data_IF_764321700024
#
_entry.id   IF_764321700024
#
_cell.length_a   1.000
_cell.length_b   1.000
_cell.length_c   1.000
_cell.angle_alpha   90.00
_cell.angle_beta   90.00
_cell.angle_gamma   90.00
#
_symmetry.space_group_name_H-M   'P 1'
#
loop_
_entity.id
_entity.type
_entity.pdbx_description
1 polymer ?
#
# COMPACT_ATOMS: atom_id res chain seq x y z
N UNK A 1 -49.45 11.13 12.48
CA UNK A 1 -48.93 11.16 10.93
C UNK A 1 -47.30 10.76 10.98
N UNK A 2 -46.64 9.63 10.91
CA UNK A 2 -45.12 9.47 10.61
C UNK A 2 -44.80 9.92 9.04
N UNK A 3 -43.85 10.82 9.12
CA UNK A 3 -43.52 11.49 8.20
C UNK A 3 -43.41 10.42 7.02
N UNK A 4 -43.73 10.73 5.79
CA UNK A 4 -43.23 9.41 4.30
C UNK A 4 -41.39 9.28 5.37
N UNK A 5 -41.55 8.18 4.39
CA UNK A 5 -40.54 6.93 4.45
C UNK A 5 -39.26 7.81 3.99
N UNK A 6 -39.31 8.60 2.30
CA UNK A 6 -38.24 9.30 1.47
C UNK A 6 -38.27 10.90 2.55
N UNK A 7 -39.12 11.15 3.33
CA UNK A 7 -38.58 12.37 4.56
C UNK A 7 -37.58 11.87 5.68
N UNK A 8 -37.82 10.27 6.24
CA UNK A 8 -37.64 9.85 7.48
C UNK A 8 -35.73 9.64 6.57
N UNK A 9 -35.61 8.89 5.77
CA UNK A 9 -34.43 8.71 5.04
C UNK A 9 -33.80 10.23 4.42
N UNK A 10 -34.25 11.11 4.25
CA UNK A 10 -33.47 12.69 3.69
C UNK A 10 -33.43 12.99 5.47
N UNK A 11 -34.03 12.89 5.95
CA UNK A 11 -34.07 13.65 7.65
C UNK A 11 -32.67 12.67 8.49
N UNK A 12 -32.84 11.37 8.41
CA UNK A 12 -31.36 10.32 8.38
C UNK A 12 -30.15 10.97 7.87
N UNK A 13 -30.19 11.17 6.46
CA UNK A 13 -28.60 11.33 5.62
C UNK A 13 -28.56 12.76 5.51
N UNK A 14 -29.28 14.09 5.97
CA UNK A 14 -29.31 15.44 6.83
C UNK A 14 -28.15 15.10 7.95
N UNK A 15 -29.10 14.14 9.02
CA UNK A 15 -28.24 14.39 10.39
C UNK A 15 -26.88 13.48 10.50
N UNK A 16 -27.17 12.60 9.35
CA UNK A 16 -25.53 11.79 9.73
C UNK A 16 -24.38 11.91 8.72
N UNK A 17 -24.40 13.02 7.57
CA UNK A 17 -23.47 13.19 6.39
C UNK A 17 -23.44 14.63 6.45
N UNK A 18 -24.10 15.74 7.27
CA UNK A 18 -24.22 16.91 7.18
C UNK A 18 -22.66 17.15 8.22
N UNK A 19 -21.70 17.32 7.13
CA UNK A 19 -20.32 18.20 7.45
C UNK A 19 -20.62 18.91 8.00
N UNK A 20 -21.26 19.82 7.83
CA UNK A 20 -21.46 21.64 8.28
C UNK A 20 -21.39 21.53 10.44
N UNK A 21 -21.88 20.47 10.71
CA UNK A 21 -22.02 20.74 11.80
C UNK A 21 -20.80 20.19 12.91
N UNK A 22 -19.69 19.76 12.10
CA UNK A 22 -18.42 19.09 12.32
C UNK A 22 -17.51 20.02 11.87
N UNK A 23 -17.47 20.89 11.21
CA UNK A 23 -16.93 21.99 9.96
C UNK A 23 -16.45 23.28 11.07
N UNK A 24 -14.93 22.80 11.49
CA UNK A 24 -13.84 23.75 11.93
C UNK A 24 -14.58 25.32 11.39
N UNK A 25 -13.77 26.38 12.24
CA UNK A 25 -14.04 27.84 11.97
C UNK A 25 -13.16 27.90 10.29
N UNK A 26 -13.95 28.50 9.11
CA UNK A 26 -13.24 28.49 7.79
C UNK A 26 -12.32 29.11 7.69
N UNK A 27 -11.76 29.96 8.30
CA UNK A 27 -10.31 30.51 8.52
C UNK A 27 -9.45 30.23 9.04
N UNK A 28 -9.81 29.67 10.43
CA UNK A 28 -8.85 28.72 11.00
C UNK A 28 -8.25 27.41 10.23
N UNK A 29 -9.13 26.90 9.30
CA UNK A 29 -9.82 25.86 8.48
C UNK A 29 -8.23 26.34 7.07
N UNK A 30 -8.63 27.60 6.38
CA UNK A 30 -7.49 27.69 5.29
C UNK A 30 -6.17 28.38 5.88
N UNK A 31 -6.32 28.77 7.04
CA UNK A 31 -4.65 29.48 7.80
C UNK A 31 -4.50 27.99 7.96
N UNK A 32 -4.93 27.04 8.90
CA UNK A 32 -4.05 25.55 8.58
C UNK A 32 -3.42 25.15 7.84
N UNK A 33 -4.55 25.04 6.50
CA UNK A 33 -3.65 24.67 5.22
C UNK A 33 -2.92 25.69 4.65
N UNK A 34 -2.82 26.70 4.55
CA UNK A 34 -1.85 27.79 4.07
C UNK A 34 -0.72 27.61 4.84
N UNK A 35 -0.36 27.60 6.10
CA UNK A 35 0.81 26.95 7.16
C UNK A 35 1.23 25.89 6.30
N UNK A 36 0.44 24.56 5.99
CA UNK A 36 1.25 23.41 5.22
C UNK A 36 1.56 23.36 4.02
N UNK A 37 1.57 24.76 3.45
CA UNK A 37 1.92 25.21 1.70
C UNK A 37 3.45 25.75 2.14
N UNK A 38 3.97 25.87 3.51
CA UNK A 38 5.41 26.21 3.19
C UNK A 38 6.03 25.19 3.57
N UNK A 39 7.22 24.91 2.21
CA UNK A 39 8.26 24.51 2.06
C UNK A 39 9.69 24.84 2.41
N UNK A 40 9.88 25.24 3.90
CA UNK A 40 11.24 25.99 4.11
C UNK A 40 11.61 25.15 5.46
N UNK A 41 13.33 25.44 5.74
CA UNK A 41 13.75 25.05 6.44
C UNK A 41 13.11 23.45 6.96
N UNK A 42 12.95 22.87 7.95
CA UNK A 42 12.46 21.64 8.56
C UNK A 42 11.67 20.74 7.54
N UNK A 43 10.93 21.17 6.86
CA UNK A 43 9.86 20.55 5.93
C UNK A 43 10.60 20.09 4.80
N UNK A 44 12.04 20.75 4.46
CA UNK A 44 12.47 20.12 3.25
C UNK A 44 13.63 18.90 3.97
N UNK A 45 14.51 19.24 5.34
CA UNK A 45 15.09 18.17 5.94
C UNK A 45 14.45 16.96 6.19
N UNK A 46 12.87 17.18 6.28
CA UNK A 46 12.05 15.91 6.97
C UNK A 46 11.72 15.22 5.82
N UNK A 47 12.01 16.26 4.27
CA UNK A 47 11.00 15.32 3.28
C UNK A 47 12.29 14.60 2.80
N UNK A 48 13.88 15.29 2.44
CA UNK A 48 14.88 14.61 2.23
C UNK A 48 15.28 13.39 3.19
N UNK A 49 14.76 13.17 4.31
CA UNK A 49 14.94 11.95 5.11
C UNK A 49 13.88 11.22 5.08
N UNK A 50 12.70 12.08 4.92
CA UNK A 50 11.52 10.22 4.28
C UNK A 50 11.58 9.73 2.81
N UNK A 51 12.42 10.98 1.73
CA UNK A 51 12.88 10.20 0.63
C UNK A 51 14.00 9.19 0.76
N UNK A 52 15.06 9.27 1.87
CA UNK A 52 16.18 7.95 2.05
C UNK A 52 15.05 6.89 2.55
N UNK A 53 14.26 6.56 3.72
CA UNK A 53 13.90 6.24 4.22
C UNK A 53 13.11 5.28 3.17
N UNK A 54 12.41 5.79 2.16
CA UNK A 54 11.54 5.29 1.19
C UNK A 54 12.06 4.77 0.29
N UNK A 55 13.14 5.16 -0.05
CA UNK A 55 14.11 4.13 -1.39
C UNK A 55 15.27 3.30 -0.45
N UNK A 56 15.41 3.63 0.43
CA UNK A 56 15.56 2.25 1.21
C UNK A 56 14.41 0.98 1.68
N UNK A 57 13.03 1.71 1.84
CA UNK A 57 12.50 0.66 1.87
C UNK A 57 11.75 0.09 0.17
N UNK A 58 11.97 0.92 -0.41
CA UNK A 58 11.88 0.33 -2.11
C UNK A 58 12.96 -0.54 -2.42
N UNK A 59 13.74 -0.62 -1.76
CA UNK A 59 15.32 -1.27 -2.70
C UNK A 59 15.34 -2.46 -1.43
N UNK A 60 14.90 -2.52 -0.40
CA UNK A 60 14.32 -3.89 0.23
C UNK A 60 13.45 -4.27 0.49
N UNK A 61 12.71 -4.07 -0.17
CA UNK A 61 11.06 -4.61 -0.75
C UNK A 61 10.45 -4.45 0.32
N UNK A 62 10.31 -3.51 1.29
CA UNK A 62 9.50 -3.59 2.82
C UNK A 62 8.86 -2.25 2.75
N UNK A 63 7.47 -3.10 2.51
CA UNK A 63 6.24 -2.18 2.86
C UNK A 63 5.83 -1.37 4.00
N UNK A 64 6.43 -1.62 5.29
CA UNK A 64 6.35 -1.16 6.08
C UNK A 64 6.75 -0.16 6.50
N UNK A 65 8.32 -0.04 6.18
CA UNK A 65 9.36 1.02 5.75
C UNK A 65 8.68 2.02 5.17
N UNK A 66 8.80 1.91 3.53
CA UNK A 66 7.87 2.43 3.28
C UNK A 66 6.15 3.48 3.30
N UNK A 67 5.59 2.73 4.04
CA UNK A 67 4.44 3.24 4.75
C UNK A 67 4.93 4.36 5.86
N UNK A 68 6.26 3.53 6.37
CA UNK A 68 6.50 5.36 7.30
C UNK A 68 7.08 6.01 7.23
N UNK A 69 7.92 5.86 6.01
CA UNK A 69 8.06 6.72 5.39
C UNK A 69 7.33 8.32 4.29
N UNK A 70 6.34 7.59 4.39
CA UNK A 70 5.29 8.10 3.72
C UNK A 70 4.10 8.82 4.71
N UNK A 71 4.33 8.42 5.80
CA UNK A 71 3.78 8.95 7.10
C UNK A 71 4.18 10.44 7.64
N UNK A 72 5.40 10.81 7.43
CA UNK A 72 6.34 11.70 7.80
C UNK A 72 6.81 12.47 6.82
N UNK A 73 6.01 12.45 5.16
CA UNK A 73 5.93 13.50 4.05
C UNK A 73 5.20 14.28 4.67
N UNK A 74 6.04 15.93 4.04
CA UNK A 74 5.31 16.70 3.87
C UNK A 74 4.75 17.54 2.47
N UNK A 75 4.83 16.23 1.46
CA UNK A 75 4.32 17.05 0.38
C UNK A 75 2.75 16.90 0.39
N UNK A 76 2.07 16.40 0.95
CA UNK A 76 0.62 16.46 0.88
C UNK A 76 0.25 18.00 1.10
N UNK A 77 0.64 19.06 1.53
CA UNK A 77 0.27 20.22 1.87
C UNK A 77 0.56 21.33 0.77
N UNK A 78 1.57 20.94 -0.38
CA UNK A 78 1.35 21.99 -1.17
C UNK A 78 0.60 21.80 -2.18
N UNK A 79 0.10 20.40 -2.57
CA UNK A 79 -0.67 19.89 -2.82
C UNK A 79 -2.62 20.04 -2.97
N UNK A 80 -2.77 20.22 -1.70
CA UNK A 80 -3.83 20.71 -1.25
C UNK A 80 -4.17 22.06 -0.80
N UNK A 81 -2.78 22.72 -0.66
CA UNK A 81 -2.97 23.91 -1.08
C UNK A 81 -3.05 24.68 -2.27
N UNK A 82 -2.65 23.80 -3.54
CA UNK A 82 -2.85 24.36 -4.64
C UNK A 82 -4.43 24.26 -4.81
N UNK A 83 -4.98 23.00 -4.46
CA UNK A 83 -6.56 22.73 -4.77
C UNK A 83 -7.36 23.74 -3.86
N UNK A 84 -7.17 24.05 -2.85
CA UNK A 84 -7.91 24.90 -1.81
C UNK A 84 -7.42 26.61 -2.62
N UNK A 85 -6.29 26.97 -2.84
CA UNK A 85 -6.45 28.15 -3.85
C UNK A 85 -7.69 28.15 -4.94
N UNK A 86 -7.38 26.96 -5.39
CA UNK A 86 -8.42 27.22 -6.94
C UNK A 86 -9.63 27.14 -6.36
N UNK A 87 -9.95 26.72 -5.33
CA UNK A 87 -11.57 26.72 -4.64
C UNK A 87 -12.02 28.07 -3.97
N UNK A 88 -11.03 28.95 -3.45
CA UNK A 88 -11.42 29.83 -2.66
C UNK A 88 -10.95 31.37 -3.34
N UNK A 89 -10.64 31.25 -4.92
CA UNK A 89 -10.02 32.18 -5.90
C UNK A 89 -8.79 33.22 -5.31
N UNK A 90 -7.70 32.25 -5.01
CA UNK A 90 -6.61 32.46 -4.52
C UNK A 90 -5.38 32.59 -5.18
N UNK A 91 -5.44 33.50 -5.88
CA UNK A 91 -3.89 33.56 -6.98
C UNK A 91 -2.55 33.18 -6.64
N UNK A 92 -2.74 34.12 -5.29
CA UNK A 92 -1.22 33.94 -4.67
C UNK A 92 -0.70 32.62 -3.96
N UNK A 93 -2.10 31.91 -3.73
CA UNK A 93 -2.03 30.77 -3.04
C UNK A 93 -1.67 29.60 -3.73
N UNK A 94 -1.96 29.30 -5.31
CA UNK A 94 -2.18 28.43 -5.82
C UNK A 94 -0.69 28.49 -6.63
N UNK A 95 -0.15 30.06 -6.80
CA UNK A 95 1.32 30.46 -7.34
C UNK A 95 2.32 29.53 -6.36
N UNK A 96 2.49 30.02 -5.47
CA UNK A 96 3.11 30.05 -3.64
C UNK A 96 2.78 28.26 -3.93
N UNK A 97 1.70 27.55 -3.75
CA UNK A 97 1.56 26.15 -3.70
C UNK A 97 2.34 25.34 -4.69
N UNK A 98 2.15 25.84 -6.33
CA UNK A 98 1.97 25.48 -7.17
C UNK A 98 4.53 25.33 -7.35
N UNK A 99 4.66 26.41 -7.10
CA UNK A 99 6.27 27.09 -6.80
C UNK A 99 6.85 25.77 -5.98
N UNK A 100 6.37 25.58 -4.70
CA UNK A 100 6.65 24.98 -3.44
C UNK A 100 6.46 23.54 -4.28
N UNK A 101 5.43 23.18 -4.49
CA UNK A 101 5.40 21.75 -4.82
C UNK A 101 6.22 21.49 -6.18
N UNK A 102 6.62 21.89 -6.88
CA UNK A 102 8.27 21.58 -7.84
C UNK A 102 8.86 21.85 -7.33
N UNK A 103 9.33 22.95 -6.36
CA UNK A 103 10.30 22.74 -5.28
C UNK A 103 10.24 21.16 -4.72
N UNK A 104 9.58 20.51 -4.08
CA UNK A 104 9.54 19.47 -3.32
C UNK A 104 9.38 18.02 -4.61
N UNK A 105 9.30 18.11 -5.26
CA UNK A 105 9.38 17.33 -6.16
C UNK A 105 10.90 17.17 -6.68
N UNK A 106 11.09 18.06 -7.58
CA UNK A 106 12.93 18.32 -8.18
C UNK A 106 13.56 17.59 -6.68
N UNK A 107 13.54 18.35 -5.67
CA UNK A 107 14.13 17.44 -4.16
C UNK A 107 14.60 16.19 -3.82
N UNK A 108 12.92 15.71 -3.83
CA UNK A 108 12.51 14.38 -4.02
C UNK A 108 13.50 13.51 -5.18
N UNK A 109 13.19 14.01 -6.07
CA UNK A 109 13.38 13.15 -7.52
C UNK A 109 15.31 13.25 -7.37
N UNK A 110 15.80 14.27 -6.83
CA UNK A 110 17.44 13.99 -7.08
C UNK A 110 17.60 13.64 -5.86
N UNK A 111 17.05 13.40 -4.53
CA UNK A 111 17.53 12.82 -3.60
C UNK A 111 17.68 11.19 -3.76
N UNK A 112 16.18 10.87 -4.11
CA UNK A 112 16.43 9.53 -4.94
C UNK A 112 17.18 9.22 -5.60
N UNK A 113 17.57 9.95 -6.92
CA UNK A 113 18.43 9.50 -7.62
C UNK A 113 19.84 9.57 -7.04
N UNK A 114 20.24 10.14 -6.42
CA UNK A 114 21.89 10.30 -5.58
C UNK A 114 21.62 8.75 -4.85
N UNK A 115 20.54 8.65 -4.19
CA UNK A 115 20.41 7.37 -3.34
C UNK A 115 20.51 5.99 -4.15
N UNK A 116 19.72 6.15 -5.10
CA UNK A 116 20.03 4.63 -6.12
C UNK A 116 21.11 4.59 -6.86
N UNK A 117 22.06 5.53 -6.98
CA UNK A 117 23.36 5.97 -7.82
C UNK A 117 24.08 5.21 -7.00
N UNK A 118 24.01 5.53 -5.68
CA UNK A 118 25.17 5.40 -4.41
C UNK A 118 25.21 3.46 -4.19
N UNK A 119 23.60 3.45 -4.35
CA UNK A 119 23.24 1.84 -3.85
C UNK A 119 23.85 0.60 -4.28
N UNK A 120 24.34 -0.36 -4.19
CA UNK A 120 24.91 -1.76 -4.37
C UNK A 120 24.34 -2.20 -5.55
N UNK A 121 22.62 -1.79 -5.05
CA UNK A 121 21.35 -2.75 -5.50
C UNK A 121 20.74 -2.12 -6.59
N UNK A 122 21.29 -2.64 -7.80
CA UNK A 122 20.26 -2.05 -9.00
C UNK A 122 19.36 -3.07 -9.38
N UNK A 123 19.03 -3.53 -9.15
CA UNK A 123 18.15 -4.69 -9.31
C UNK A 123 16.52 -4.02 -8.96
N UNK A 124 15.31 -3.70 -9.93
CA UNK A 124 14.35 -2.98 -9.89
C UNK A 124 13.37 -4.28 -8.88
N UNK A 125 13.50 -4.22 -7.47
CA UNK A 125 12.06 -5.00 -7.03
C UNK A 125 10.92 -4.81 -6.82
N UNK A 126 10.00 -5.87 -6.68
CA UNK A 126 8.22 -5.86 -6.78
C UNK A 126 7.46 -4.50 -6.61
N UNK A 127 8.06 -3.69 -5.27
CA UNK A 127 7.55 -2.58 -4.45
C UNK A 127 7.84 -1.55 -5.69
N UNK A 128 9.03 -1.12 -6.89
CA UNK A 128 9.42 -0.62 -6.81
C UNK A 128 8.71 -0.68 -8.95
N UNK A 129 8.81 -1.66 -8.98
CA UNK A 129 7.90 -1.93 -10.54
C UNK A 129 6.43 -1.49 -10.62
N UNK A 130 5.52 -2.22 -9.19
CA UNK A 130 4.47 -1.78 -9.21
C UNK A 130 4.00 -0.09 -9.32
N UNK A 131 4.73 0.26 -8.91
CA UNK A 131 4.75 2.19 -9.34
C UNK A 131 4.87 2.51 -11.06
N UNK A 132 5.30 1.78 -11.66
CA UNK A 132 5.54 1.71 -12.97
C UNK A 132 4.79 2.40 -13.75
N UNK A 133 3.42 1.15 -13.73
CA UNK A 133 2.17 1.08 -14.27
C UNK A 133 1.19 1.62 -13.82
N UNK A 134 0.74 2.48 -13.87
CA UNK A 134 -0.63 3.31 -13.13
C UNK A 134 -2.07 2.67 -13.99
N UNK A 135 -2.73 2.30 -12.90
CA UNK A 135 -3.93 1.57 -12.79
C UNK A 135 -5.21 2.77 -12.61
N UNK A 136 -6.37 2.39 -12.93
CA UNK A 136 -6.95 3.06 -12.62
C UNK A 136 -7.54 3.43 -11.09
N UNK A 137 -7.42 2.13 -10.67
CA UNK A 137 -7.58 1.97 -8.96
C UNK A 137 -6.53 3.30 -8.51
N UNK A 138 -5.49 3.26 -9.19
CA UNK A 138 -4.46 4.24 -8.52
C UNK A 138 -5.44 5.95 -8.83
N UNK A 139 -5.93 6.22 -9.75
CA UNK A 139 -6.51 7.33 -9.83
C UNK A 139 -7.75 7.45 -8.93
N UNK A 140 -8.73 6.47 -8.94
CA UNK A 140 -9.70 6.17 -7.40
C UNK A 140 -9.45 6.19 -6.19
N UNK A 141 -8.37 5.55 -5.66
CA UNK A 141 -7.21 6.10 -4.33
C UNK A 141 -6.68 7.29 -4.42
N UNK A 142 -6.07 7.99 -5.46
CA UNK A 142 -6.01 9.34 -5.12
C UNK A 142 -7.22 10.17 -5.07
N UNK A 143 -8.27 9.98 -5.49
CA UNK A 143 -9.94 11.14 -5.19
C UNK A 143 -10.19 10.94 -4.27
N UNK A 144 -10.64 9.28 -3.84
CA UNK A 144 -11.18 9.42 -2.44
C UNK A 144 -10.12 10.00 -1.31
N UNK A 145 -9.21 9.21 -1.48
CA UNK A 145 -7.84 9.42 -0.84
C UNK A 145 -7.62 11.08 -0.44
N UNK A 146 -7.66 11.95 -1.16
CA UNK A 146 -7.80 13.26 -1.65
C UNK A 146 -9.19 14.05 -0.99
N UNK A 147 -10.44 13.22 -0.81
CA UNK A 147 -11.31 13.78 -0.26
C UNK A 147 -11.55 13.65 1.02
N UNK A 148 -10.98 12.50 1.28
CA UNK A 148 -10.80 11.96 2.78
C UNK A 148 -9.97 12.64 3.40
N UNK A 149 -8.56 13.73 2.85
CA UNK A 149 -8.20 14.27 3.63
C UNK A 149 -8.43 16.03 3.40
N UNK A 150 -8.82 16.25 2.78
CA UNK A 150 -9.71 17.50 2.97
C UNK A 150 -10.52 17.73 3.73
N UNK A 151 -11.79 16.77 3.97
CA UNK A 151 -13.11 16.82 4.52
C UNK A 151 -12.39 16.56 6.26
N UNK A 152 -11.35 15.55 6.62
CA UNK A 152 -10.75 15.72 8.11
C UNK A 152 -9.50 16.67 8.07
N UNK A 153 -9.07 17.79 7.52
CA UNK A 153 -8.70 18.81 7.08
C UNK A 153 -9.47 19.98 7.63
N UNK A 154 -10.70 19.30 7.07
CA UNK A 154 -11.45 20.58 7.35
C UNK A 154 -12.65 20.77 8.95
N UNK A 155 -12.45 19.71 9.56
CA UNK A 155 -13.17 18.98 10.31
C UNK A 155 -12.46 19.60 11.76
N UNK A 156 -13.53 19.87 12.90
CA UNK A 156 -12.34 19.94 14.34
C UNK A 156 -11.86 18.88 14.62
N UNK A 157 -12.14 17.79 14.53
CA UNK A 157 -11.32 16.33 14.99
C UNK A 157 -10.47 16.03 13.47
N UNK A 158 -9.01 16.52 13.77
CA UNK A 158 -8.28 16.34 12.80
C UNK A 158 -7.52 14.95 13.01
N UNK A 159 -7.55 14.16 13.79
CA UNK A 159 -7.38 12.66 14.73
C UNK A 159 -5.82 12.30 13.32
N UNK A 160 -6.00 10.84 13.42
CA UNK A 160 -4.92 10.10 12.64
C UNK A 160 -5.83 9.89 11.16
N UNK A 161 -6.54 10.61 10.72
CA UNK A 161 -7.05 10.47 9.29
C UNK A 161 -6.36 11.54 8.22
N UNK A 162 -5.69 12.49 8.46
CA UNK A 162 -4.62 13.26 7.60
C UNK A 162 -3.45 12.09 7.39
N UNK A 163 -2.59 11.38 8.54
CA UNK A 163 -2.00 10.78 8.09
C UNK A 163 -2.09 9.50 7.45
N UNK A 164 -3.05 8.52 7.66
CA UNK A 164 -3.86 7.58 7.01
C UNK A 164 -3.85 7.65 5.32
N UNK A 165 -4.59 9.40 5.06
CA UNK A 165 -4.38 9.71 3.72
C UNK A 165 -3.17 10.16 3.17
N UNK A 166 -2.38 10.51 3.78
CA UNK A 166 -1.35 10.64 3.27
C UNK A 166 -0.07 9.05 2.80
N UNK A 167 -0.62 7.82 3.52
CA UNK A 167 0.08 6.83 3.21
C UNK A 167 -1.15 6.12 1.65
N UNK A 168 -2.49 6.30 2.14
CA UNK A 168 -3.07 5.95 1.14
C UNK A 168 -2.98 6.71 -0.31
N UNK A 169 -2.71 7.83 -0.51
CA UNK A 169 -2.70 8.81 -2.00
C UNK A 169 -1.11 8.68 -2.67
N UNK A 170 -0.01 7.87 -1.37
CA UNK A 170 0.99 7.33 -2.38
C UNK A 170 2.14 7.72 -3.22
N UNK A 171 2.08 9.43 -2.58
CA UNK A 171 2.79 10.13 -3.63
C UNK A 171 4.29 10.11 -3.75
N UNK A 172 4.70 9.75 -2.58
CA UNK A 172 6.58 9.92 -2.13
C UNK A 172 7.48 8.39 -2.89
N UNK A 173 6.63 7.08 -2.66
CA UNK A 173 7.13 5.99 -4.05
C UNK A 173 7.10 6.39 -5.18
N UNK A 174 6.05 6.66 -5.99
CA UNK A 174 6.63 7.12 -7.70
C UNK A 174 7.89 8.17 -7.98
N UNK A 175 7.94 9.18 -6.82
CA UNK A 175 9.02 10.26 -6.78
C UNK A 175 10.25 9.24 -6.79
N UNK A 176 10.56 8.25 -6.02
CA UNK A 176 11.58 7.75 -5.66
C UNK A 176 12.02 6.52 -6.71
N UNK A 177 10.56 5.73 -7.42
CA UNK A 177 11.33 4.59 -8.00
C UNK A 177 11.19 5.87 -9.63
N UNK A 178 10.69 7.26 -10.05
CA UNK A 178 11.33 7.90 -10.76
C UNK A 178 12.79 8.27 -10.69
N UNK A 179 13.37 8.61 -9.44
CA UNK A 179 14.52 9.13 -9.30
C UNK A 179 15.49 7.31 -9.55
N UNK A 180 14.42 6.39 -9.16
CA UNK A 180 15.49 4.69 -9.40
C UNK A 180 15.95 5.10 -11.36
N UNK A 181 14.84 5.22 -12.20
CA UNK A 181 14.66 5.16 -13.07
C UNK A 181 15.69 6.22 -13.59
N UNK A 182 16.10 7.51 -13.23
CA UNK A 182 17.18 8.44 -13.57
C UNK A 182 18.38 7.27 -13.36
N UNK A 183 18.91 6.74 -12.24
CA UNK A 183 19.66 6.46 -12.03
C UNK A 183 20.18 5.32 -12.57
N UNK A 184 19.35 4.40 -13.11
CA UNK A 184 19.41 3.35 -13.74
C UNK A 184 19.33 3.52 -14.94
N UNK A 185 19.44 4.62 -15.72
CA UNK A 185 19.50 5.16 -17.02
C UNK A 185 17.60 4.53 -18.02
N UNK A 186 16.80 3.86 -17.08
CA UNK A 186 15.90 3.66 -17.96
C UNK A 186 14.67 4.46 -17.71
N UNK A 187 14.77 5.23 -18.79
CA UNK A 187 13.72 6.40 -19.10
C UNK A 187 11.74 5.79 -18.72
N UNK A 188 11.58 4.48 -19.49
CA UNK A 188 10.25 3.93 -19.30
C UNK A 188 10.05 3.93 -17.33
N UNK A 189 10.63 3.71 -16.75
CA UNK A 189 10.27 3.50 -15.16
C UNK A 189 10.76 5.26 -14.65
N UNK A 190 11.10 5.88 -15.14
CA UNK A 190 10.93 7.43 -14.82
C UNK A 190 9.46 7.66 -15.61
N UNK A 191 9.52 7.18 -16.59
CA UNK A 191 8.18 8.28 -17.22
C UNK A 191 6.55 7.51 -16.50
N UNK A 192 7.01 6.40 -16.90
CA UNK A 192 5.80 5.62 -16.01
C UNK A 192 5.61 6.09 -14.19
N UNK A 193 6.47 6.03 -13.43
CA UNK A 193 6.29 6.55 -12.26
C UNK A 193 6.12 8.12 -12.41
N UNK A 194 6.61 9.00 -12.72
CA UNK A 194 6.31 10.24 -12.55
C UNK A 194 4.98 10.27 -13.25
N UNK A 195 4.54 9.92 -13.98
CA UNK A 195 3.25 9.94 -14.72
C UNK A 195 2.14 9.42 -13.83
N UNK A 196 2.79 8.48 -12.70
CA UNK A 196 1.48 8.33 -11.86
C UNK A 196 1.82 9.25 -10.34
N UNK A 197 3.17 9.87 -10.67
CA UNK A 197 2.87 10.57 -9.42
C UNK A 197 2.19 12.10 -9.78
N UNK A 198 1.85 12.33 -10.95
CA UNK A 198 1.45 13.55 -11.59
C UNK A 198 -0.40 13.25 -11.78
N UNK A 199 -0.53 11.93 -12.01
CA UNK A 199 -2.20 11.68 -11.83
C UNK A 199 -2.64 11.72 -10.18
N UNK A 200 -1.53 11.48 -8.92
CA UNK A 200 -2.03 11.26 -7.58
C UNK A 200 -2.28 12.96 -7.31
N UNK A 201 -1.73 13.48 -7.77
CA UNK A 201 -1.10 15.11 -7.75
C UNK A 201 -2.57 15.82 -8.10
N UNK A 202 -2.73 15.66 -9.52
CA UNK A 202 -4.15 16.28 -9.91
C UNK A 202 -5.16 15.72 -9.45
N UNK A 203 -5.23 14.61 -9.19
CA UNK A 203 -6.77 14.30 -8.19
C UNK A 203 -6.63 14.16 -7.00
N UNK A 204 -5.73 14.60 -5.87
CA UNK A 204 -6.07 15.15 -4.93
C UNK A 204 -6.17 16.68 -4.97
N UNK A 205 -5.64 17.45 -5.47
CA UNK A 205 -6.04 18.85 -6.01
C UNK A 205 -7.43 19.14 -6.26
N UNK A 206 -7.82 18.01 -7.23
CA UNK A 206 -9.37 18.25 -7.69
C UNK A 206 -10.21 18.03 -7.07
N UNK A 207 -10.12 16.48 -5.55
CA UNK A 207 -11.09 16.41 -4.59
C UNK A 207 -10.65 17.63 -3.44
N UNK A 208 -9.49 18.30 -3.27
CA UNK A 208 -9.48 19.47 -2.13
C UNK A 208 -10.58 20.34 -2.77
N UNK A 209 -10.19 20.68 -4.67
CA UNK A 209 -11.34 22.02 -4.87
C UNK A 209 -12.95 21.72 -5.01
N UNK A 210 -13.04 20.37 -5.22
CA UNK A 210 -14.42 20.06 -5.52
C UNK A 210 -15.08 20.23 -3.80
N UNK A 211 -14.73 19.74 -2.44
CA UNK A 211 -15.14 19.70 -1.45
C UNK A 211 -14.74 21.13 -0.79
N UNK A 212 -13.96 22.11 -0.74
CA UNK A 212 -13.86 23.72 -0.80
C UNK A 212 -15.23 24.38 -1.21
N UNK A 213 -15.54 24.28 -2.65
CA UNK A 213 -16.29 24.19 -3.71
C UNK A 213 -18.04 24.22 -2.91
N UNK A 214 -18.06 22.57 -3.13
CA UNK A 214 -19.15 22.50 -2.32
C UNK A 214 -19.51 22.74 -0.46
N UNK A 215 -18.44 22.97 0.54
CA UNK A 215 -18.74 23.59 1.66
C UNK A 215 -18.87 25.18 1.63
N UNK A 216 -18.56 25.45 0.49
CA UNK A 216 -18.74 27.27 0.13
C UNK A 216 -18.42 27.95 1.01
N UNK A 217 -16.62 27.51 0.82
CA UNK A 217 -15.53 28.37 1.96
C UNK A 217 -15.67 29.32 1.02
N UNK A 218 -15.16 30.85 1.98
CA UNK A 218 -15.52 31.93 1.34
C UNK A 218 -14.03 32.82 0.29
N UNK A 219 -14.68 33.06 -1.05
CA UNK A 219 -13.72 33.52 -1.55
C UNK A 219 -13.26 34.51 -1.66
N UNK A 220 -11.39 34.77 -1.69
CA UNK A 220 -11.29 35.96 -1.32
C UNK A 220 -11.49 37.33 -2.16
N UNK A 221 -11.73 38.15 -1.48
CA UNK A 221 -12.26 39.54 -1.71
C UNK A 221 -11.33 40.32 -2.49
N UNK A 222 -11.60 40.95 -3.32
CA UNK A 222 -10.68 41.74 -4.38
C UNK A 222 -11.05 43.32 -3.96
N UNK A 223 -10.17 44.46 -3.54
CA UNK A 223 -10.54 45.67 -3.55
C UNK A 223 -10.99 46.29 -4.66
N UNK A 224 -10.35 45.60 -5.72
CA UNK A 224 -10.58 46.30 -7.53
C UNK A 224 -11.47 44.96 -8.16
N UNK A 225 -12.56 45.78 -8.74
CA UNK A 225 -13.38 45.15 -9.50
C UNK A 225 -12.72 43.80 -11.05
N UNK A 226 -12.32 45.15 -11.48
CA UNK A 226 -11.38 44.90 -13.03
C UNK A 226 -10.21 43.32 -12.25
N UNK A 227 -9.40 43.94 -11.50
CA UNK A 227 -8.56 42.71 -11.33
C UNK A 227 -9.55 41.31 -10.49
N UNK A 228 -10.57 41.54 -9.89
CA UNK A 228 -11.55 40.20 -9.79
C UNK A 228 -12.23 39.26 -10.69
N UNK A 229 -12.30 40.32 -12.22
CA UNK A 229 -12.68 39.42 -13.29
C UNK A 229 -11.33 39.06 -13.99
N UNK A 230 -9.84 39.33 -13.71
CA UNK A 230 -9.03 38.78 -14.73
C UNK A 230 -8.88 37.42 -13.58
N UNK A 231 -8.42 38.00 -12.15
CA UNK A 231 -8.41 36.81 -11.63
C UNK A 231 -8.96 35.38 -11.95
N UNK A 232 -10.37 35.53 -11.84
CA UNK A 232 -11.30 34.64 -11.78
C UNK A 232 -11.42 33.97 -13.44
N UNK A 233 -10.92 34.78 -14.24
CA UNK A 233 -10.57 34.41 -15.66
C UNK A 233 -9.53 33.40 -15.84
N UNK A 234 -8.26 33.92 -15.31
CA UNK A 234 -7.07 33.10 -15.33
C UNK A 234 -7.48 31.51 -14.55
N UNK A 235 -7.64 31.84 -12.67
CA UNK A 235 -8.73 30.55 -12.50
C UNK A 235 -9.46 29.40 -13.06
N UNK A 236 -10.41 30.28 -13.71
CA UNK A 236 -11.00 29.03 -14.88
C UNK A 236 -10.16 28.25 -15.81
N UNK A 237 -9.39 29.25 -16.90
CA UNK A 237 -8.18 28.67 -17.35
C UNK A 237 -7.95 27.07 -16.68
N UNK A 238 -7.24 27.18 -15.57
CA UNK A 238 -6.22 26.81 -14.53
C UNK A 238 -6.86 25.71 -14.48
N UNK A 239 -8.48 25.95 -13.89
CA UNK A 239 -9.71 25.13 -13.33
C UNK A 239 -9.61 23.57 -14.62
N UNK A 240 -9.65 24.11 -16.15
CA UNK A 240 -10.11 23.61 -16.85
C UNK A 240 -9.03 22.91 -17.43
N UNK A 241 -7.85 23.33 -17.62
CA UNK A 241 -6.49 22.87 -17.65
C UNK A 241 -6.15 21.66 -17.13
N UNK A 242 -6.86 22.01 -15.93
CA UNK A 242 -6.71 20.99 -14.82
C UNK A 242 -7.40 19.28 -15.11
N UNK A 243 -8.96 19.92 -15.27
CA UNK A 243 -9.54 18.89 -15.58
C UNK A 243 -9.59 18.46 -16.74
N UNK A 244 -9.78 18.68 -17.69
CA UNK A 244 -9.92 18.11 -19.38
C UNK A 244 -8.90 17.23 -19.51
N UNK A 245 -7.36 17.22 -19.02
CA UNK A 245 -6.32 16.61 -19.17
C UNK A 245 -6.25 15.17 -17.99
N UNK A 246 -6.44 15.65 -16.79
CA UNK A 246 -7.17 14.58 -16.61
C UNK A 246 -8.40 13.23 -16.48
N UNK A 247 -9.43 14.17 -17.40
CA UNK A 247 -10.56 13.28 -17.72
C UNK A 247 -9.65 12.15 -18.48
N UNK A 248 -9.11 12.91 -19.83
CA UNK A 248 -8.71 12.44 -21.06
C UNK A 248 -7.45 11.02 -20.17
N UNK A 249 -6.39 11.44 -19.06
CA UNK A 249 -6.06 10.67 -18.79
C UNK A 249 -6.82 9.44 -17.54
N UNK A 250 -7.75 9.53 -17.30
CA UNK A 250 -8.42 8.75 -16.71
C UNK A 250 -9.02 7.50 -17.79
N UNK A 251 -9.54 8.73 -18.58
CA UNK A 251 -10.16 7.48 -20.22
C UNK A 251 -9.11 6.59 -20.76
N UNK A 252 -7.89 7.12 -20.61
CA UNK A 252 -6.58 6.71 -21.40
C UNK A 252 -6.57 5.46 -19.82
N UNK A 253 -6.36 5.28 -19.39
CA UNK A 253 -6.13 4.38 -18.03
C UNK A 253 -6.79 3.39 -17.86
N UNK A 254 -8.18 3.99 -17.62
CA UNK A 254 -9.71 2.96 -18.00
C UNK A 254 -9.69 2.20 -18.91
N UNK A 255 -9.24 2.55 -20.64
CA UNK A 255 -9.43 1.80 -21.78
C UNK A 255 -8.20 0.63 -21.49
N UNK A 256 -7.42 1.07 -20.97
CA UNK A 256 -6.06 -0.06 -21.22
C UNK A 256 -6.46 -1.23 -19.88
N UNK A 257 -6.70 -0.46 -18.42
CA UNK A 257 -7.18 -1.85 -17.90
C UNK A 257 -8.37 -2.51 -18.41
N UNK A 258 -8.97 -2.26 -19.02
CA UNK A 258 -10.29 -3.23 -19.64
C UNK A 258 -10.00 -4.06 -20.76
N UNK A 259 -8.86 -2.81 -21.25
CA UNK A 259 -8.54 -3.99 -22.33
C UNK A 259 -8.05 -5.23 -22.10
N UNK A 260 -6.72 -4.70 -20.88
CA UNK A 260 -6.18 -5.94 -20.27
C UNK A 260 -6.86 -7.29 -19.67
N UNK A 261 -8.02 -6.76 -18.95
CA UNK A 261 -9.02 -7.38 -18.45
C UNK A 261 -9.71 -8.17 -19.52
N UNK A 262 -10.28 -7.88 -20.75
CA UNK A 262 -10.23 -8.76 -21.63
C UNK A 262 -9.27 -9.67 -22.07
N UNK A 263 -8.00 -9.30 -22.07
CA UNK A 263 -7.09 -10.34 -22.60
C UNK A 263 -7.24 -11.62 -21.81
N UNK A 264 -6.90 -11.04 -20.61
CA UNK A 264 -6.85 -11.86 -19.20
C UNK A 264 -8.36 -12.72 -19.43
N UNK A 265 -9.30 -12.47 -19.39
CA UNK A 265 -10.67 -13.18 -19.11
C UNK A 265 -10.80 -14.24 -20.44
N UNK A 266 -10.80 -13.57 -21.90
CA UNK A 266 -10.22 -14.48 -23.18
C UNK A 266 -9.00 -15.29 -22.66
N UNK A 267 -7.95 -15.34 -22.46
CA UNK A 267 -6.97 -16.31 -22.33
C UNK A 267 -7.55 -17.23 -21.30
N UNK A 268 -8.12 -16.59 -19.89
CA UNK A 268 -8.42 -17.79 -18.93
C UNK A 268 -9.58 -18.95 -19.33
N UNK A 269 -10.17 -18.33 -20.09
CA UNK A 269 -11.84 -19.07 -20.38
C UNK A 269 -11.64 -19.68 -22.23
N UNK A 270 -10.88 -18.98 -23.03
CA UNK A 270 -11.15 -19.55 -24.06
C UNK A 270 -9.71 -20.72 -24.32
N UNK A 271 -8.90 -20.39 -23.66
CA UNK A 271 -6.91 -20.69 -24.05
C UNK A 271 -7.14 -22.10 -22.75
N UNK A 272 -8.36 -22.10 -22.15
CA UNK A 272 -7.74 -23.50 -20.53
C UNK A 272 -7.80 -24.67 -21.44
N UNK A 273 -7.06 -25.36 -21.96
CA UNK A 273 -6.98 -26.81 -22.59
C UNK A 273 -6.51 -27.69 -21.45
N UNK A 274 -7.40 -29.21 -21.50
CA UNK A 274 -6.85 -30.04 -20.98
C UNK A 274 -5.09 -30.53 -20.81
N UNK A 275 -4.66 -30.67 -20.07
CA UNK A 275 -2.91 -30.91 -19.77
C UNK A 275 -2.16 -29.69 -20.37
N UNK A 276 -2.61 -28.66 -20.70
CA UNK A 276 -1.76 -27.20 -21.32
C UNK A 276 -1.87 -26.34 -20.41
N UNK A 277 -0.92 -25.34 -20.22
CA UNK A 277 -0.55 -24.58 -18.77
C UNK A 277 -0.19 -23.11 -20.04
N UNK A 278 -1.39 -21.74 -20.06
CA UNK A 278 -0.54 -20.32 -20.17
C UNK A 278 0.71 -20.23 -19.87
N UNK A 279 1.69 -20.22 -20.42
CA UNK A 279 3.09 -19.96 -19.24
C UNK A 279 3.32 -18.66 -19.58
N UNK A 280 2.88 -17.87 -20.78
CA UNK A 280 3.18 -16.36 -21.09
C UNK A 280 2.13 -15.74 -21.99
N UNK A 281 1.69 -14.57 -21.24
CA UNK A 281 0.84 -13.69 -22.64
C UNK A 281 1.86 -12.01 -22.68
N UNK A 282 1.66 -12.15 -23.90
CA UNK A 282 1.81 -11.11 -23.86
C UNK A 282 1.47 -9.97 -25.34
N UNK A 283 1.01 -8.83 -25.38
CA UNK A 283 0.59 -7.95 -26.31
C UNK A 283 1.54 -7.05 -26.93
N UNK A 284 2.10 -7.80 -28.25
CA UNK A 284 2.72 -6.91 -28.87
C UNK A 284 2.39 -5.94 -30.08
N UNK A 285 2.69 -4.87 -30.62
CA UNK A 285 2.34 -4.16 -31.93
C UNK A 285 3.70 -4.11 -32.51
N UNK A 286 2.79 -5.04 -33.89
CA UNK A 286 3.15 -5.49 -34.77
C UNK A 286 3.91 -4.45 -35.66
N UNK A 287 5.35 -4.11 -36.29
CA UNK A 287 5.81 -3.02 -37.41
C UNK A 287 5.00 -2.27 -38.17
N UNK A 288 3.66 -2.87 -38.59
CA UNK A 288 2.44 -2.21 -39.30
C UNK A 288 1.40 -1.57 -38.27
N UNK A 289 1.70 -1.12 -37.01
CA UNK A 289 1.03 -1.04 -36.17
C UNK A 289 -0.27 -1.53 -35.15
N UNK A 290 -0.49 -2.85 -35.54
CA UNK A 290 -1.36 -3.77 -35.49
C UNK A 290 -1.03 -4.83 -34.16
N UNK A 291 -1.80 -4.54 -33.16
CA UNK A 291 -1.66 -5.16 -32.11
C UNK A 291 -2.01 -6.92 -32.17
N UNK A 292 -1.22 -7.29 -31.57
CA UNK A 292 -1.19 -9.20 -31.53
C UNK A 292 -0.80 -9.17 -30.03
N UNK A 293 -1.71 -10.16 -29.66
CA UNK A 293 -1.66 -11.07 -28.53
C UNK A 293 -1.28 -12.57 -28.57
N UNK A 294 -0.04 -12.17 -28.14
CA UNK A 294 1.23 -13.88 -28.59
C UNK A 294 0.78 -14.43 -27.12
N UNK A 295 0.47 -15.59 -27.22
CA UNK A 295 0.42 -16.65 -26.16
C UNK A 295 1.44 -17.65 -26.33
N UNK A 296 1.97 -18.20 -25.11
CA UNK A 296 2.70 -19.58 -25.58
C UNK A 296 2.36 -20.48 -24.35
N UNK A 297 1.79 -21.72 -24.97
CA UNK A 297 1.26 -22.71 -24.39
C UNK A 297 2.33 -23.86 -24.40
N UNK A 298 2.45 -24.35 -22.97
CA UNK A 298 2.87 -25.21 -22.90
C UNK A 298 2.34 -26.45 -22.21
N UNK A 299 2.17 -27.80 -22.70
CA UNK A 299 1.49 -29.08 -22.48
C UNK A 299 1.57 -29.76 -24.05
N UNK A 300 0.08 -30.49 -23.72
CA UNK A 300 -0.26 -31.30 -25.14
C UNK A 300 -0.29 -30.50 -25.69
N UNK A 301 -0.21 -31.07 -27.32
CA UNK A 301 -0.27 -29.99 -28.50
C UNK A 301 -1.49 -30.11 -28.62
N UNK A 302 -2.14 -28.29 -29.19
CA UNK A 302 -3.79 -28.06 -28.93
C UNK A 302 -3.74 -28.02 -30.52
N UNK A 303 -4.64 -28.61 -31.01
CA UNK A 303 -5.07 -29.06 -32.51
C UNK A 303 -5.49 -27.46 -32.77
N UNK A 304 -4.59 -27.11 -34.46
CA UNK A 304 -5.45 -25.88 -34.85
C UNK A 304 -6.61 -25.85 -35.07
N UNK A 305 -7.63 -26.46 -35.11
CA UNK A 305 -8.96 -26.35 -35.32
C UNK A 305 -9.33 -25.56 -33.82
N UNK A 306 -8.94 -26.35 -32.26
CA UNK A 306 -9.15 -25.54 -31.40
C UNK A 306 -9.01 -23.90 -31.07
N UNK A 307 -7.81 -23.71 -31.82
CA UNK A 307 -6.77 -22.25 -31.94
C UNK A 307 -8.09 -21.70 -32.87
N UNK A 308 -8.25 -21.57 -33.88
CA UNK A 308 -8.88 -21.13 -34.54
C UNK A 308 -10.34 -20.63 -34.11
N UNK A 309 -11.14 -22.13 -33.51
CA UNK A 309 -12.00 -21.70 -32.71
C UNK A 309 -12.00 -20.73 -31.06
N UNK A 310 -11.31 -20.90 -30.59
CA UNK A 310 -10.81 -19.50 -30.10
C UNK A 310 -10.30 -18.08 -30.70
N UNK A 311 -9.82 -18.25 -31.52
CA UNK A 311 -9.52 -17.12 -32.48
C UNK A 311 -10.96 -15.98 -32.71
N UNK A 312 -12.11 -17.29 -32.82
CA UNK A 312 -13.06 -16.99 -33.43
C UNK A 312 -13.76 -15.71 -32.48
N UNK A 313 -13.99 -16.76 -30.84
CA UNK A 313 -14.52 -15.99 -30.09
C UNK A 313 -13.65 -14.80 -29.52
N UNK A 314 -13.02 -14.28 -29.91
CA UNK A 314 -11.90 -12.64 -30.01
C UNK A 314 -12.85 -12.14 -29.67
N UNK A 315 -13.54 -12.28 -31.00
CA UNK A 315 -14.87 -10.62 -31.18
C UNK A 315 -15.70 -10.35 -30.01
N UNK A 316 -16.22 -11.71 -29.22
CA UNK A 316 -16.93 -11.73 -28.00
C UNK A 316 -16.61 -10.73 -26.22
N UNK A 317 -15.04 -11.31 -26.69
CA UNK A 317 -14.47 -10.19 -25.78
C UNK A 317 -14.06 -8.82 -26.39
N UNK A 318 -14.51 -8.53 -27.29
CA UNK A 318 -14.09 -7.18 -27.87
C UNK A 318 -12.17 -6.98 -28.17
N UNK A 319 -12.07 -7.94 -28.71
CA UNK A 319 -10.42 -8.63 -29.12
C UNK A 319 -10.74 -8.74 -30.36
N UNK A 320 -11.32 -8.51 -31.08
CA UNK A 320 -11.85 -8.64 -32.45
C UNK A 320 -11.01 -7.52 -33.76
N UNK A 321 -10.51 -6.69 -33.14
CA UNK A 321 -9.62 -5.53 -34.30
C UNK A 321 -8.05 -6.57 -33.41
N UNK A 322 -7.42 -7.56 -32.92
CA UNK A 322 -6.04 -8.25 -32.35
C UNK A 322 -6.03 -9.17 -32.92
N UNK A 323 -4.64 -9.73 -33.48
CA UNK A 323 -4.49 -10.77 -34.18
C UNK A 323 -3.95 -11.71 -32.90
N UNK A 324 -4.44 -12.93 -32.68
CA UNK A 324 -3.76 -14.21 -31.40
C UNK A 324 -2.69 -14.66 -32.29
N UNK A 325 -1.67 -14.90 -31.60
CA UNK A 325 -0.58 -16.25 -32.21
C UNK A 325 -0.34 -16.97 -31.15
N UNK A 326 -0.71 -18.26 -31.43
CA UNK A 326 -0.20 -18.77 -30.32
C UNK A 326 1.05 -19.95 -30.45
N UNK A 327 1.70 -19.63 -29.64
CA UNK A 327 3.43 -20.64 -30.13
C UNK A 327 3.39 -21.69 -28.46
N UNK A 328 3.26 -23.33 -29.33
CA UNK A 328 3.25 -24.43 -28.47
C UNK A 328 4.95 -24.67 -28.15
N UNK A 329 5.10 -24.89 -27.13
CA UNK A 329 6.64 -25.73 -26.93
C UNK A 329 6.72 -26.87 -27.20
N UNK A 330 7.55 -27.41 -27.79
CA UNK A 330 8.02 -28.53 -27.85
C UNK A 330 7.85 -29.36 -29.23
N UNK A 331 7.57 -28.47 -30.33
CA UNK A 331 8.49 -29.14 -31.34
C UNK A 331 9.55 -28.29 -31.63
N UNK A 332 10.98 -29.00 -32.03
CA UNK A 332 12.10 -28.77 -31.67
C UNK A 332 13.12 -27.95 -32.52
N UNK A 333 12.26 -26.97 -33.11
CA UNK A 333 13.50 -26.56 -34.04
C UNK A 333 13.34 -24.81 -34.04
N UNK A 334 12.35 -24.18 -33.60
CA UNK A 334 12.40 -22.48 -33.61
C UNK A 334 12.22 -22.01 -32.15
N UNK A 335 12.31 -22.56 -31.15
CA UNK A 335 12.20 -21.57 -30.63
C UNK A 335 13.14 -21.28 -29.72
N UNK A 336 13.52 -20.02 -29.76
CA UNK A 336 15.31 -19.54 -29.23
C UNK A 336 14.98 -19.92 -27.63
N UNK A 337 15.69 -20.81 -27.08
CA UNK A 337 15.85 -21.56 -25.87
C UNK A 337 16.29 -20.09 -24.45
N UNK A 338 17.16 -19.46 -24.94
CA UNK A 338 17.26 -17.89 -24.76
C UNK A 338 16.23 -17.18 -24.57
N UNK A 339 15.44 -17.18 -24.86
CA UNK A 339 14.01 -15.76 -25.17
C UNK A 339 13.12 -16.89 -24.34
N UNK A 340 12.86 -17.76 -24.50
CA UNK A 340 12.18 -18.94 -23.58
C UNK A 340 12.63 -18.84 -22.16
N UNK A 341 13.56 -18.89 -21.87
CA UNK A 341 14.29 -18.98 -20.66
C UNK A 341 14.34 -17.77 -19.66
N UNK A 342 14.64 -16.69 -20.85
CA UNK A 342 14.27 -15.37 -19.83
C UNK A 342 13.20 -15.19 -19.63
N UNK A 343 11.89 -15.01 -20.55
CA UNK A 343 10.49 -15.32 -20.15
C UNK A 343 10.09 -16.16 -18.78
N UNK A 344 10.36 -17.25 -19.26
CA UNK A 344 10.07 -17.93 -17.88
C UNK A 344 11.07 -17.59 -16.51
N UNK A 345 12.16 -17.53 -16.63
CA UNK A 345 12.91 -16.82 -15.62
C UNK A 345 12.20 -15.52 -15.06
N UNK A 346 11.61 -14.97 -15.49
CA UNK A 346 10.85 -13.54 -15.41
C UNK A 346 9.83 -13.44 -14.38
N UNK A 347 9.14 -14.36 -15.36
CA UNK A 347 7.29 -14.24 -14.61
C UNK A 347 7.78 -15.73 -13.40
N UNK A 348 8.55 -16.61 -13.67
CA UNK A 348 8.39 -17.64 -12.54
C UNK A 348 8.99 -16.91 -11.62
N UNK A 349 9.97 -16.33 -11.28
CA UNK A 349 10.54 -15.52 -10.44
C UNK A 349 9.93 -14.64 -9.40
N UNK A 350 9.15 -13.85 -10.71
CA UNK A 350 8.13 -13.14 -9.88
C UNK A 350 7.18 -13.78 -9.17
N UNK A 351 6.53 -14.69 -9.46
CA UNK A 351 5.18 -15.50 -8.70
C UNK A 351 6.09 -16.18 -7.75
N UNK A 352 7.00 -16.66 -8.02
CA UNK A 352 7.99 -17.64 -6.80
C UNK A 352 8.24 -17.15 -5.69
N UNK A 353 8.86 -15.70 -6.20
CA UNK A 353 9.84 -14.83 -4.64
C UNK A 353 8.37 -14.72 -3.87
N UNK A 354 7.54 -13.97 -4.36
CA UNK A 354 6.46 -13.35 -3.20
C UNK A 354 5.92 -14.71 -2.45
N UNK A 355 5.65 -15.48 -3.48
CA UNK A 355 5.05 -17.11 -2.77
C UNK A 355 6.19 -17.74 -1.57
N UNK A 356 7.43 -17.84 -2.02
CA UNK A 356 8.80 -18.46 -1.16
C UNK A 356 9.08 -17.39 -0.30
N UNK A 357 9.05 -16.22 -0.32
CA UNK A 357 8.98 -15.36 0.86
C UNK A 357 7.49 -15.61 1.94
N UNK A 358 6.36 -15.31 1.61
CA UNK A 358 5.44 -15.43 1.74
C UNK A 358 5.36 -17.07 2.77
N UNK A 359 5.69 -17.86 2.53
CA UNK A 359 5.94 -19.25 3.02
C UNK A 359 7.06 -19.44 4.06
N UNK A 360 8.45 -18.55 3.47
CA UNK A 360 9.15 -18.70 4.57
C UNK A 360 8.94 -17.60 5.79
N UNK A 361 7.92 -16.85 5.85
CA UNK A 361 7.68 -15.84 6.95
C UNK A 361 6.64 -16.95 7.54
N UNK A 362 5.83 -17.39 6.73
CA UNK A 362 5.04 -18.50 7.68
C UNK A 362 5.43 -19.68 8.44
N UNK A 363 6.66 -20.63 7.55
CA UNK A 363 7.28 -21.53 8.51
C UNK A 363 8.68 -20.88 9.13
N UNK A 364 9.02 -19.50 9.03
CA UNK A 364 10.03 -18.85 10.42
C UNK A 364 8.74 -18.72 11.84
N UNK A 365 7.31 -18.14 11.66
CA UNK A 365 7.06 -18.23 12.45
C UNK A 365 5.97 -19.48 13.43
N UNK A 366 5.63 -20.63 12.61
CA UNK A 366 5.45 -21.36 13.04
C UNK A 366 6.76 -22.18 13.44
N UNK A 367 7.91 -22.39 12.70
CA UNK A 367 8.86 -22.42 13.52
C UNK A 367 8.91 -21.96 15.20
N UNK A 368 9.08 -20.56 15.07
CA UNK A 368 9.43 -19.99 16.43
C UNK A 368 8.34 -20.42 17.34
N UNK A 369 6.99 -20.27 17.16
CA UNK A 369 5.67 -21.57 17.99
C UNK A 369 5.53 -22.46 18.10
N UNK A 370 6.37 -23.67 17.26
CA UNK A 370 6.71 -24.71 17.62
C UNK A 370 7.74 -24.96 18.50
N UNK A 371 8.71 -24.11 18.53
CA UNK A 371 10.21 -23.99 19.40
C UNK A 371 9.74 -23.49 20.51
N UNK A 372 8.69 -22.64 20.74
CA UNK A 372 8.07 -22.54 22.18
C UNK A 372 7.55 -23.53 22.74
N UNK A 373 6.89 -24.33 22.43
CA UNK A 373 6.12 -25.33 22.88
C UNK A 373 7.09 -26.47 23.16
N UNK A 374 8.06 -26.63 22.11
CA UNK A 374 9.00 -27.68 22.62
C UNK A 374 9.93 -27.65 23.82
N UNK A 375 10.49 -26.48 23.79
CA UNK A 375 11.22 -25.47 25.24
C UNK A 375 10.34 -25.78 26.35
N UNK A 376 9.29 -25.31 26.55
CA UNK A 376 8.37 -25.79 27.05
C UNK A 376 7.82 -26.92 27.95
N UNK A 377 7.68 -28.13 27.11
CA UNK A 377 7.77 -29.29 27.01
C UNK A 377 8.73 -30.21 27.96
N UNK A 378 10.23 -29.91 27.14
CA UNK A 378 11.53 -30.08 27.52
C UNK A 378 11.80 -29.12 28.61
N UNK A 379 11.53 -28.45 29.25
CA UNK A 379 11.40 -27.72 30.39
C UNK A 379 11.34 -28.49 31.68
N UNK A 380 10.33 -29.07 32.15
CA UNK A 380 9.68 -30.20 32.89
C UNK A 380 10.62 -31.00 33.38
N UNK A 381 11.16 -31.85 32.12
CA UNK A 381 11.91 -33.13 31.83
C UNK A 381 13.50 -32.77 32.98
N UNK A 382 13.60 -31.87 31.80
CA UNK A 382 15.21 -31.38 32.32
C UNK A 382 15.58 -30.79 33.49
N UNK A 383 13.97 -30.01 34.46
CA UNK A 383 13.96 -29.74 35.75
C UNK A 383 14.54 -30.62 36.82
N UNK A 384 13.53 -32.18 35.94
CA UNK A 384 13.17 -33.24 37.17
C UNK A 384 14.16 -33.74 37.81
N UNK A 385 15.37 -34.17 37.14
CA UNK A 385 16.37 -34.42 38.04
C UNK A 385 16.91 -33.96 38.89
N UNK A 386 17.49 -32.10 38.53
CA UNK A 386 17.79 -31.21 39.99
C UNK A 386 16.61 -31.29 40.74
N UNK A 387 15.29 -30.90 41.03
CA UNK A 387 14.17 -30.92 41.33
C UNK A 387 13.81 -32.23 42.49
N UNK A 388 14.38 -33.51 42.24
CA UNK A 388 14.36 -34.41 43.11
C UNK A 388 15.74 -34.63 43.92
N UNK A 389 16.46 -34.32 43.41
CA UNK A 389 17.45 -34.00 44.83
C UNK A 389 16.59 -32.63 45.87
N UNK A 390 16.85 -31.64 45.61
CA UNK A 390 16.73 -30.50 46.11
C UNK A 390 15.30 -30.39 46.88
N UNK A 391 14.08 -31.22 46.00
CA UNK A 391 13.13 -31.52 47.17
C UNK A 391 12.38 -32.91 46.78
N UNK A 392 12.83 -34.03 47.51
CA UNK A 392 12.63 -35.28 47.52
C UNK A 392 11.11 -35.67 47.39
N UNK A 393 9.55 -34.47 48.03
CA UNK A 393 8.89 -34.35 48.28
C UNK A 393 7.97 -34.29 46.90
N UNK A 394 8.09 -33.98 46.00
CA UNK A 394 7.51 -33.24 44.35
C UNK A 394 7.59 -34.82 44.02
N UNK A 395 6.38 -35.22 43.52
CA UNK A 395 6.41 -36.38 42.47
C UNK A 395 6.49 -36.22 41.37
N UNK A 396 5.57 -35.06 40.74
CA UNK A 396 4.94 -34.11 39.44
C UNK A 396 5.70 -33.28 39.58
N UNK A 397 5.73 -32.71 38.38
CA UNK A 397 6.10 -31.29 37.86
C UNK A 397 5.55 -31.11 36.04
N UNK A 398 4.65 -30.34 36.02
CA UNK A 398 4.66 -29.96 34.45
C UNK A 398 4.69 -28.27 34.69
N UNK A 399 5.00 -27.61 33.25
CA UNK A 399 5.47 -26.88 33.17
C UNK A 399 4.59 -26.50 31.34
N UNK A 400 3.92 -25.37 31.59
CA UNK A 400 3.16 -24.80 29.89
C UNK A 400 2.87 -23.45 29.98
N UNK A 401 3.36 -22.81 29.33
CA UNK A 401 2.91 -21.32 28.99
C UNK A 401 1.37 -21.53 28.98
N UNK A 402 1.03 -20.34 29.47
CA UNK A 402 -0.30 -20.17 29.63
C UNK A 402 -0.51 -18.70 29.58
N UNK A 403 -2.05 -18.36 29.04
CA UNK A 403 -2.46 -16.99 28.96
C UNK A 403 -3.27 -16.94 29.87
N UNK A 404 -3.26 -16.08 31.26
CA UNK A 404 -4.49 -15.54 31.87
C UNK A 404 -5.05 -14.60 31.49
N UNK A 405 -6.14 -14.45 31.68
CA UNK A 405 -7.28 -14.10 31.64
C UNK A 405 -7.78 -13.21 32.38
N UNK A 406 -7.24 -11.74 32.46
CA UNK A 406 -7.62 -11.00 33.89
C UNK A 406 -8.94 -10.21 33.62
N UNK A 407 -10.10 -10.70 34.47
CA UNK A 407 -11.28 -9.97 34.32
C UNK A 407 -11.65 -8.70 34.74
N UNK A 408 -11.08 -8.27 35.29
CA UNK A 408 -10.92 -6.85 35.62
C UNK A 408 -9.53 -5.73 35.26
N UNK A 409 -9.21 -5.94 34.89
CA UNK A 409 -7.65 -5.76 33.53
C UNK A 409 -7.72 -6.33 32.20
N UNK A 410 -8.41 -5.58 30.99
CA UNK A 410 -8.63 -6.17 29.88
C UNK A 410 -7.36 -6.16 29.14
N UNK A 411 -6.08 -6.98 29.79
CA UNK A 411 -4.48 -7.30 29.02
C UNK A 411 -4.51 -8.42 29.84
N UNK A 412 -4.54 -9.53 28.47
CA UNK A 412 -4.38 -11.25 28.89
C UNK A 412 -2.56 -10.91 29.73
N UNK A 413 -2.55 -11.74 30.44
CA UNK A 413 -1.05 -11.74 31.08
C UNK A 413 -0.19 -13.47 30.82
N UNK A 414 0.44 -13.12 29.75
CA UNK A 414 1.42 -14.48 29.33
C UNK A 414 2.33 -15.11 30.66
N UNK A 415 2.31 -15.89 31.15
CA UNK A 415 2.77 -16.77 32.10
C UNK A 415 3.30 -18.56 32.00
N UNK A 416 4.28 -18.28 32.51
CA UNK A 416 4.37 -19.84 32.90
C UNK A 416 3.65 -20.18 33.63
N UNK A 417 3.14 -21.74 33.84
CA UNK A 417 2.35 -22.20 34.71
C UNK A 417 3.04 -23.35 35.27
N UNK A 418 3.42 -23.82 36.62
CA UNK A 418 4.52 -24.41 37.14
C UNK A 418 3.01 -25.62 37.84
N UNK A 419 2.66 -26.20 37.70
CA UNK A 419 1.96 -27.63 38.73
C UNK A 419 3.26 -28.26 38.88
N UNK A 420 3.06 -28.28 40.71
CA UNK A 420 3.66 -29.38 41.47
C UNK A 420 2.91 -30.43 42.43
N UNK A 421 3.46 -31.53 41.80
CA UNK A 421 2.19 -32.38 43.10
C UNK A 421 3.46 -33.15 44.08
N UNK A 422 2.93 -32.65 45.39
CA UNK A 422 3.46 -33.28 46.17
C UNK A 422 3.21 -33.99 47.77
N UNK A 423 3.72 -35.26 48.07
CA UNK A 423 3.36 -35.86 49.01
C UNK A 423 3.29 -35.56 50.46
N UNK A 424 3.65 -34.29 50.76
CA UNK A 424 3.38 -33.89 52.09
C UNK A 424 3.90 -32.41 51.74
N UNK A 425 2.76 -31.84 52.27
CA UNK A 425 2.72 -30.60 52.49
C UNK A 425 4.18 -29.34 52.42
N UNK A 426 4.72 -28.41 51.51
CA UNK A 426 5.75 -27.94 51.56
C UNK A 426 5.46 -26.04 52.61
N UNK A 427 6.51 -26.26 53.24
CA UNK A 427 6.09 -24.74 54.13
C UNK A 427 6.27 -23.74 53.33
N UNK A 428 5.70 -22.71 53.56
CA UNK A 428 5.68 -21.14 53.40
C UNK A 428 7.22 -20.94 52.72
N UNK A 429 8.28 -21.42 53.35
CA UNK A 429 9.28 -20.95 53.34
C UNK A 429 9.81 -21.71 51.79
N UNK A 430 9.58 -22.92 51.91
CA UNK A 430 9.98 -23.89 50.70
C UNK A 430 9.01 -23.53 49.65
N UNK A 431 8.02 -23.52 49.79
CA UNK A 431 7.11 -22.68 47.95
C UNK A 431 7.75 -21.77 48.13
N UNK A 432 8.27 -20.56 48.62
CA UNK A 432 9.11 -19.22 48.15
C UNK A 432 10.36 -19.24 46.98
N UNK A 433 11.06 -20.70 48.31
CA UNK A 433 12.61 -20.93 47.70
C UNK A 433 12.16 -21.67 46.40
N UNK A 434 10.90 -22.26 46.43
CA UNK A 434 10.92 -23.26 45.21
C UNK A 434 10.32 -22.04 43.77
N UNK A 435 10.00 -21.35 43.80
CA UNK A 435 9.63 -20.24 42.85
C UNK A 435 10.43 -19.23 43.01
N UNK A 436 11.31 -19.15 43.92
CA UNK A 436 12.37 -18.48 42.90
C UNK A 436 13.41 -19.15 42.09
N UNK A 437 13.63 -20.40 43.39
CA UNK A 437 14.54 -21.20 42.56
C UNK A 437 14.25 -21.62 40.37
N UNK A 438 12.76 -21.81 40.57
CA UNK A 438 12.06 -22.11 39.24
C UNK A 438 12.34 -20.87 38.59
N UNK A 439 12.53 -19.47 39.22
CA UNK A 439 12.29 -18.17 38.30
C UNK A 439 13.77 -17.92 37.91
N UNK A 440 14.79 -18.29 38.80
CA UNK A 440 15.90 -18.08 37.96
C UNK A 440 16.61 -19.21 37.20
N UNK A 441 15.73 -20.62 37.26
CA UNK A 441 16.34 -21.45 36.15
C UNK A 441 15.63 -21.57 35.01
N UNK A 442 14.41 -20.74 35.09
CA UNK A 442 13.64 -20.55 33.80
C UNK A 442 13.73 -19.61 32.63
N UNK A 443 14.77 -18.33 33.29
CA UNK A 443 14.81 -17.10 32.98
C UNK A 443 13.46 -16.34 32.82
N UNK A 444 12.15 -16.47 33.49
CA UNK A 444 10.92 -16.32 33.14
C UNK A 444 10.60 -15.09 34.12
N UNK A 445 10.36 -14.28 33.85
CA UNK A 445 9.75 -13.01 35.27
C UNK A 445 8.52 -13.29 35.66
N UNK A 446 7.40 -14.13 35.08
CA UNK A 446 5.92 -14.36 35.04
C UNK A 446 6.04 -15.83 35.55
N UNK A 447 6.13 -16.05 36.61
CA UNK A 447 5.54 -17.94 37.05
C UNK A 447 4.68 -17.69 38.20
N UNK A 448 3.85 -18.35 37.71
CA UNK A 448 2.35 -18.67 38.79
C UNK A 448 2.32 -20.75 39.24
N UNK A 449 2.49 -20.56 40.46
CA UNK A 449 3.18 -21.71 40.80
C UNK A 449 1.92 -22.74 41.23
N UNK A 450 1.04 -23.47 40.97
CA UNK A 450 -0.03 -24.15 41.38
C UNK A 450 0.60 -25.96 42.53
N UNK A 451 0.62 -25.91 43.75
CA UNK A 451 0.68 -26.63 44.77
C UNK A 451 -0.35 -27.94 45.30
N UNK A 452 -0.28 -28.64 44.10
CA UNK A 452 -1.18 -29.65 44.60
C UNK A 452 -0.77 -30.84 45.77
N UNK A 453 -1.59 -31.66 46.76
CA UNK A 453 -0.79 -32.51 47.74
C UNK A 453 -1.77 -33.58 46.69
#
# INVERSE_FOLDING_TARGET
MEPPLLQQVKFFLTRHFDLRQEKEDEEETIESLKKGVEFRGTNLWVLIFAIFLASLGLNTNSTAVIIGAMLISPLMGPIMGFGLGLGITDFELVKRSLRNYLTATLFSVVTATIYFFISPISEAQSELLARTSPTIYDVLIAFFGGLAGIVAGSTKSKGNVIPGVAIATALMPPLCTAGFGLATGNLSYFLGAFYLYFINTVFISLSTYIVVRVLKYPNKEFLDKKRAMVVRRYMMIIVTCTIIPSLYLTYRVLRTTVFEEQVKSFVNKELDFPNTQVLSRTVAVDTAGRKALNVVLLGDEVPDMMIEAARARMTDYGLGSIGLTVRQGFNGSDVDINELKSVLMKDLYKNNEELIQAQAAQIDSLKHTVDRYRRASHLALSLTPELRVLYPQVERLACTPTIIANTVQDKPDTVLLVYVKVKNALTPDEQRKLSQWMGARTEEKNIKLIIDR
#
